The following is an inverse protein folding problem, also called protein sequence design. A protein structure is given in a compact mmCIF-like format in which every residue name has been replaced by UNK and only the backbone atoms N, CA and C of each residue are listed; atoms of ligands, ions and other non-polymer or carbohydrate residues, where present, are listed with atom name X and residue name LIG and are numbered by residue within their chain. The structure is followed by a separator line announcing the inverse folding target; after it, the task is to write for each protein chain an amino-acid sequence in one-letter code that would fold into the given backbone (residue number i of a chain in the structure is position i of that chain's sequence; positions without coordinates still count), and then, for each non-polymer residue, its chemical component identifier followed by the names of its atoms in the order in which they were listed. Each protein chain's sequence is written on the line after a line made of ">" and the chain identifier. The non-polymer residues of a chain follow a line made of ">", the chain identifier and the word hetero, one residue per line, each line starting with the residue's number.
data_IF_082322982736
#
_entry.id   IF_082322982736
#
_cell.length_a   1.000
_cell.length_b   1.000
_cell.length_c   1.000
_cell.angle_alpha   90.00
_cell.angle_beta   90.00
_cell.angle_gamma   90.00
#
_symmetry.space_group_name_H-M   'P 1'
#
loop_
_entity.id
_entity.type
_entity.pdbx_description
1 polymer ?
#
# COMPACT_ATOMS: atom_id res chain seq x y z
N UNK A 1 -6.23 3.37 14.73
CA UNK A 1 -6.86 3.79 15.07
C UNK A 1 -8.68 3.19 14.60
N UNK A 2 -9.23 3.30 15.84
CA UNK A 2 -10.35 2.57 15.77
C UNK A 2 -11.52 3.42 16.55
N UNK A 3 -13.07 3.49 16.58
CA UNK A 3 -14.00 4.70 17.41
C UNK A 3 -13.95 3.31 19.08
N UNK A 4 -13.23 2.43 18.83
CA UNK A 4 -13.48 2.14 20.30
C UNK A 4 -12.73 2.85 21.11
N UNK A 5 -13.27 2.68 22.81
CA UNK A 5 -12.43 3.52 24.29
C UNK A 5 -11.07 2.90 24.60
N UNK A 6 -9.99 3.84 24.70
CA UNK A 6 -8.99 3.93 25.31
C UNK A 6 -8.49 2.12 26.16
N UNK A 7 -9.63 2.26 27.12
CA UNK A 7 -9.61 1.02 27.79
C UNK A 7 -10.04 -0.36 27.29
N UNK A 8 -10.66 -0.39 26.37
CA UNK A 8 -11.10 -1.40 25.53
C UNK A 8 -9.08 -1.89 24.46
N UNK A 9 -8.99 -0.54 23.60
CA UNK A 9 -7.51 -0.78 23.60
C UNK A 9 -6.39 -1.35 24.46
N UNK A 10 -6.36 -0.76 25.35
CA UNK A 10 -5.76 -1.71 26.67
C UNK A 10 -5.83 -2.74 26.73
N UNK A 11 -6.85 -3.25 26.77
CA UNK A 11 -7.45 -4.51 26.92
C UNK A 11 -7.31 -5.78 26.53
N UNK A 12 -7.27 -4.92 24.76
CA UNK A 12 -7.13 -5.75 23.69
C UNK A 12 -5.70 -6.17 23.18
N UNK A 13 -4.83 -5.19 23.99
CA UNK A 13 -3.42 -5.34 23.84
C UNK A 13 -2.62 -6.33 24.54
N UNK A 14 -3.33 -6.32 26.05
CA UNK A 14 -2.87 -7.62 27.03
C UNK A 14 -3.44 -8.44 26.48
N UNK A 15 -4.67 -8.60 26.05
CA UNK A 15 -5.08 -10.24 25.50
C UNK A 15 -4.39 -10.42 24.32
N UNK A 16 -3.85 -9.76 23.31
CA UNK A 16 -2.96 -10.31 22.84
C UNK A 16 -1.67 -10.56 22.84
N UNK A 17 -1.11 -9.97 23.94
CA UNK A 17 0.42 -9.95 24.50
C UNK A 17 0.37 -11.75 25.25
N UNK A 18 -0.43 -11.79 26.03
CA UNK A 18 -0.64 -13.00 26.78
C UNK A 18 -1.16 -13.90 26.17
N UNK A 19 -1.86 -14.21 24.95
CA UNK A 19 -2.37 -15.27 24.30
C UNK A 19 -1.89 -15.53 23.08
N UNK A 20 -1.12 -14.86 22.24
CA UNK A 20 -0.35 -14.85 21.08
C UNK A 20 0.62 -14.71 21.24
N UNK A 21 1.57 -14.09 22.10
CA UNK A 21 3.07 -13.80 22.49
C UNK A 21 3.23 -12.67 20.97
N UNK A 22 2.37 -11.82 21.33
CA UNK A 22 2.77 -10.40 20.17
C UNK A 22 2.63 -9.62 20.87
N UNK A 23 3.80 -8.65 20.83
CA UNK A 23 3.73 -6.92 21.68
C UNK A 23 3.37 -5.88 19.96
N UNK A 24 2.41 -5.04 20.62
CA UNK A 24 1.80 -4.22 19.62
C UNK A 24 2.84 -3.24 19.28
N UNK A 25 3.99 -2.86 18.37
CA UNK A 25 4.90 -1.88 18.65
C UNK A 25 4.50 -0.83 18.25
N UNK A 26 3.57 -0.45 17.83
CA UNK A 26 3.05 1.22 17.49
C UNK A 26 1.60 1.65 17.90
N UNK A 27 1.20 2.85 18.02
CA UNK A 27 0.29 3.41 18.84
C UNK A 27 -1.13 3.17 18.31
N UNK A 28 -1.89 2.65 19.00
CA UNK A 28 -3.61 2.96 18.77
C UNK A 28 -3.83 4.15 19.02
N UNK A 29 -5.19 4.45 18.42
CA UNK A 29 -5.47 5.63 18.59
C UNK A 29 -6.96 5.56 18.63
N UNK A 30 -7.86 5.80 19.93
CA UNK A 30 -8.88 5.74 20.14
C UNK A 30 -10.12 6.78 19.50
N UNK A 31 -10.67 6.54 18.45
CA UNK A 31 -11.16 8.05 17.70
C UNK A 31 -12.50 8.01 17.78
N UNK A 32 -12.97 9.23 18.15
CA UNK A 32 -14.46 10.04 18.62
C UNK A 32 -15.55 10.07 17.68
N UNK A 33 -14.31 9.18 16.22
CA UNK A 33 -15.61 9.38 14.95
C UNK A 33 -15.39 10.96 14.43
N UNK A 34 -14.58 11.84 15.10
CA UNK A 34 -13.52 12.89 14.03
C UNK A 34 -12.82 12.66 12.69
N UNK A 35 -12.01 11.56 12.89
CA UNK A 35 -11.05 11.39 11.87
C UNK A 35 -11.61 10.24 11.02
N UNK A 36 -12.35 9.19 11.66
CA UNK A 36 -13.38 8.60 10.84
C UNK A 36 -14.43 8.98 10.14
N UNK A 37 -15.28 10.54 10.10
CA UNK A 37 -15.80 11.10 9.26
C UNK A 37 -14.77 11.86 8.42
N UNK A 38 -13.61 12.62 8.96
CA UNK A 38 -12.93 13.21 7.81
C UNK A 38 -12.67 12.35 7.01
N UNK A 39 -11.91 11.39 7.28
CA UNK A 39 -11.66 10.07 5.92
C UNK A 39 -12.92 9.08 5.56
N UNK A 40 -14.02 9.52 5.60
CA UNK A 40 -15.36 8.98 4.87
C UNK A 40 -15.31 7.43 5.27
N UNK A 41 -14.87 7.29 6.55
CA UNK A 41 -14.64 5.86 7.08
C UNK A 41 -16.16 5.69 7.67
N UNK A 42 -16.97 6.06 7.81
CA UNK A 42 -17.94 5.99 8.64
C UNK A 42 -19.10 4.96 7.59
N UNK A 43 -19.70 3.98 8.02
CA UNK A 43 -20.62 3.40 7.90
C UNK A 43 -22.01 3.93 7.13
N UNK A 44 -23.04 4.49 6.23
CA UNK A 44 -23.46 5.00 5.79
C UNK A 44 -25.43 4.57 6.77
N UNK A 45 -24.68 2.73 6.72
CA UNK A 45 -26.42 2.15 7.44
C UNK A 45 -26.03 1.80 8.65
N UNK A 46 -24.78 1.99 9.61
CA UNK A 46 -24.44 1.50 10.86
C UNK A 46 -24.07 2.39 11.64
N UNK A 47 -24.88 3.02 11.96
CA UNK A 47 -24.67 4.76 13.06
C UNK A 47 -23.13 4.72 12.95
N UNK A 48 -22.55 4.43 13.80
CA UNK A 48 -20.88 5.04 14.28
C UNK A 48 -19.84 3.89 13.67
N UNK A 49 -20.29 3.33 13.34
CA UNK A 49 -19.48 2.39 12.92
C UNK A 49 -18.91 2.49 11.69
N UNK A 50 -17.44 1.90 11.63
CA UNK A 50 -16.57 2.35 10.38
C UNK A 50 -16.69 1.39 9.81
N UNK A 51 -16.10 1.66 8.58
CA UNK A 51 -15.41 0.68 7.47
C UNK A 51 -13.93 0.20 7.80
N UNK A 52 -13.51 -0.68 6.81
CA UNK A 52 -12.42 -1.21 7.45
C UNK A 52 -11.51 -0.49 6.46
N UNK A 53 -10.71 0.53 6.95
CA UNK A 53 -9.84 1.23 5.79
C UNK A 53 -7.71 1.16 6.06
N UNK A 54 -7.06 1.45 5.05
CA UNK A 54 -6.08 1.43 4.96
C UNK A 54 -5.50 2.41 3.98
N UNK A 55 -4.99 3.44 4.81
CA UNK A 55 -4.19 5.14 4.47
C UNK A 55 -2.68 4.31 4.48
N UNK A 56 -2.08 4.28 3.20
CA UNK A 56 -0.82 4.85 3.54
C UNK A 56 -0.25 5.83 2.72
N UNK A 57 0.63 6.35 4.01
CA UNK A 57 1.21 7.85 3.60
C UNK A 57 2.58 7.50 3.33
N UNK A 58 2.98 8.91 2.75
CA UNK A 58 4.37 8.61 2.66
C UNK A 58 5.35 9.79 3.73
N UNK A 59 6.71 9.64 3.89
CA UNK A 59 7.45 10.53 5.15
C UNK A 59 7.07 11.97 4.79
N UNK A 60 6.14 12.16 3.67
CA UNK A 60 5.91 14.05 3.82
C UNK A 60 4.33 14.17 3.61
N UNK A 61 3.34 13.11 4.74
CA UNK A 61 2.41 13.49 4.68
C UNK A 61 0.87 12.95 3.61
N UNK A 62 1.81 12.83 2.66
CA UNK A 62 1.00 12.62 0.92
C UNK A 62 0.25 11.22 1.38
N UNK A 63 -1.01 11.33 0.94
CA UNK A 63 -1.66 9.81 0.74
C UNK A 63 -1.31 9.17 -0.69
N UNK A 64 -0.57 7.93 -0.58
CA UNK A 64 -0.74 7.41 -1.95
C UNK A 64 -1.20 6.46 -2.22
N UNK A 65 -1.90 5.77 -1.05
CA UNK A 65 -2.53 4.54 -1.76
C UNK A 65 -4.44 4.53 -0.50
N UNK A 66 -5.45 4.28 -0.95
CA UNK A 66 -6.30 4.27 -0.01
C UNK A 66 -6.90 2.23 -0.36
N UNK A 67 -7.21 1.96 0.55
CA UNK A 67 -7.94 0.82 0.21
C UNK A 67 -9.10 0.60 1.30
N UNK A 68 -10.55 0.54 0.71
CA UNK A 68 -11.43 0.41 1.95
C UNK A 68 -12.11 -1.10 1.64
N UNK A 69 -12.66 -1.39 2.95
CA UNK A 69 -13.14 -3.00 2.90
C UNK A 69 -14.78 -3.32 3.63
N UNK A 70 -15.37 -3.92 2.97
CA UNK A 70 -16.73 -4.36 3.81
C UNK A 70 -15.88 -4.72 5.65
N UNK A 71 -16.71 -4.54 6.54
CA UNK A 71 -16.77 -5.27 7.50
C UNK A 71 -16.52 -6.58 7.45
N UNK A 72 -17.39 -7.20 6.76
CA UNK A 72 -17.30 -8.73 6.65
C UNK A 72 -16.16 -9.06 6.02
N UNK A 73 -15.05 -8.21 5.13
CA UNK A 73 -14.06 -8.49 4.80
C UNK A 73 -12.49 -8.36 5.15
N UNK A 74 -12.11 -9.35 6.03
CA UNK A 74 -10.64 -9.39 6.17
C UNK A 74 -9.36 -8.58 5.64
N UNK A 75 -9.00 -7.83 5.71
CA UNK A 75 -7.20 -7.34 5.11
C UNK A 75 -6.66 -7.94 4.51
N UNK A 76 -5.97 -8.15 3.22
CA UNK A 76 -4.63 -9.18 2.88
C UNK A 76 -3.68 -8.52 3.21
N UNK A 77 -2.92 -8.14 4.31
CA UNK A 77 -1.83 -7.71 5.21
C UNK A 77 -0.39 -8.24 3.89
N UNK A 78 -0.49 -9.07 3.32
CA UNK A 78 0.64 -9.24 2.44
C UNK A 78 1.03 -8.12 0.98
N UNK A 79 -0.45 -8.09 0.89
CA UNK A 79 -0.83 -7.03 -0.09
C UNK A 79 -0.64 -5.99 0.43
N UNK A 80 -1.03 -5.10 1.60
CA UNK A 80 -0.45 -3.98 1.89
C UNK A 80 0.81 -3.89 2.45
N UNK A 81 1.54 -4.54 2.90
CA UNK A 81 3.31 -5.10 2.64
C UNK A 81 4.33 -4.89 1.47
N UNK A 82 3.10 -5.49 0.50
CA UNK A 82 3.63 -5.31 -1.06
C UNK A 82 3.71 -3.75 -1.34
N UNK A 83 2.11 -3.47 -1.09
CA UNK A 83 2.49 -2.26 -1.41
C UNK A 83 3.14 -1.27 -0.78
N UNK A 84 3.58 -1.15 0.23
CA UNK A 84 4.43 0.04 0.95
C UNK A 84 5.99 -0.30 0.62
N UNK A 85 5.97 -1.77 0.51
CA UNK A 85 7.86 -2.29 -0.38
C UNK A 85 7.74 -1.29 -1.86
N UNK A 86 6.71 -1.29 -2.54
CA UNK A 86 6.49 -1.34 -3.70
C UNK A 86 6.71 0.28 -4.04
N UNK A 87 5.60 1.00 -3.13
CA UNK A 87 6.35 2.51 -3.35
C UNK A 87 7.40 3.15 -3.24
N UNK A 88 7.98 2.50 -1.67
CA UNK A 88 9.45 2.76 -1.35
C UNK A 88 10.48 2.50 -2.81
N UNK A 89 10.26 1.14 -3.21
CA UNK A 89 10.81 1.09 -4.46
C UNK A 89 11.03 2.27 -5.64
N UNK A 90 9.87 2.51 -6.01
CA UNK A 90 9.02 3.61 -6.85
C UNK A 90 10.17 5.10 -6.40
N UNK A 91 9.72 5.33 -4.96
CA UNK A 91 10.73 6.42 -4.87
C UNK A 91 12.16 6.63 -5.08
N UNK A 92 12.17 5.87 -4.62
CA UNK A 92 14.38 5.62 -4.36
C UNK A 92 14.36 5.52 -5.56
N UNK A 93 13.65 4.57 -6.67
CA UNK A 93 14.64 4.75 -8.31
C UNK A 93 14.10 5.16 -9.32
N UNK A 94 13.22 6.08 -9.04
CA UNK A 94 11.97 6.41 -10.18
C UNK A 94 11.65 5.29 -11.39
N UNK A 95 10.94 4.38 -10.89
CA UNK A 95 10.46 3.16 -11.48
C UNK A 95 8.81 2.91 -11.43
N UNK A 96 8.42 2.12 -11.98
CA UNK A 96 7.04 1.70 -11.67
C UNK A 96 6.93 0.00 -11.56
N UNK A 97 5.99 -0.41 -10.22
CA UNK A 97 5.62 -1.58 -10.29
C UNK A 97 4.54 -2.35 -11.29
N UNK A 98 5.36 -3.33 -11.40
CA UNK A 98 4.29 -4.41 -12.59
C UNK A 98 3.35 -4.87 -11.76
N UNK A 99 2.11 -5.55 -12.34
CA UNK A 99 1.18 -6.40 -11.02
C UNK A 99 1.68 -7.70 -10.47
N UNK A 100 1.38 -7.87 -9.17
CA UNK A 100 1.73 -8.75 -8.43
C UNK A 100 3.33 -8.57 -8.25
N UNK A 101 4.16 -7.97 -8.18
CA UNK A 101 5.30 -7.38 -7.81
C UNK A 101 5.36 -8.13 -6.52
N UNK A 102 7.02 -8.69 -6.09
CA UNK A 102 7.56 -9.17 -7.29
C UNK A 102 7.64 -10.32 -7.88
N UNK A 103 6.45 -10.77 -7.88
CA UNK A 103 6.13 -12.11 -8.70
C UNK A 103 5.22 -12.56 -9.87
N UNK A 104 5.22 -10.87 -10.49
CA UNK A 104 4.80 -10.59 -11.82
C UNK A 104 5.00 -12.12 -12.93
N UNK A 105 3.99 -12.24 -13.96
CA UNK A 105 3.97 -13.56 -14.71
C UNK A 105 4.72 -13.08 -15.49
N UNK A 106 4.87 -11.97 -16.41
CA UNK A 106 6.01 -11.77 -17.55
C UNK A 106 7.42 -11.24 -17.07
N UNK A 107 7.50 -10.69 -16.22
CA UNK A 107 8.75 -9.81 -15.66
C UNK A 107 9.54 -9.96 -14.00
N UNK A 108 8.82 -11.31 -13.76
CA UNK A 108 8.97 -11.75 -12.50
C UNK A 108 9.73 -10.66 -11.42
N UNK A 109 10.54 -10.18 -11.10
CA UNK A 109 10.66 -9.76 -9.69
C UNK A 109 11.47 -8.22 -10.61
N UNK A 110 11.73 -7.62 -11.59
CA UNK A 110 11.82 -6.57 -12.15
C UNK A 110 10.73 -5.74 -12.39
N UNK A 111 11.34 -4.22 -12.19
CA UNK A 111 10.59 -2.85 -12.54
C UNK A 111 10.14 -3.13 -13.99
N UNK A 112 9.52 -1.87 -14.24
CA UNK A 112 9.11 -1.39 -15.35
C UNK A 112 10.01 0.26 -15.28
N UNK A 113 10.63 0.40 -16.63
CA UNK A 113 11.26 1.43 -16.60
C UNK A 113 9.96 2.60 -17.13
N UNK A 114 10.44 3.82 -17.02
CA UNK A 114 9.60 5.03 -17.04
C UNK A 114 9.03 5.23 -18.80
N UNK A 115 8.37 5.76 -19.33
CA UNK A 115 7.12 5.52 -20.51
C UNK A 115 8.12 6.44 -20.83
N UNK A 116 9.11 6.59 -22.62
CA UNK A 116 9.14 7.75 -23.65
C UNK A 116 8.31 8.66 -23.63
N UNK A 117 9.00 9.78 -23.78
CA UNK A 117 8.04 11.15 -23.84
C UNK A 117 8.10 11.71 -25.13
N UNK A 118 8.84 10.69 -26.15
CA UNK A 118 8.61 11.58 -27.19
C UNK A 118 9.15 10.06 -28.71
N UNK A 119 9.25 10.63 -29.67
CA UNK A 119 9.33 9.16 -30.49
C UNK A 119 10.78 8.83 -30.57
N UNK A 120 11.84 9.98 -30.64
CA UNK A 120 13.22 9.38 -30.21
C UNK A 120 13.48 8.54 -29.46
N UNK A 121 13.29 8.82 -27.98
CA UNK A 121 13.53 8.05 -26.85
C UNK A 121 12.96 6.90 -27.00
N UNK A 122 11.69 6.64 -27.76
CA UNK A 122 11.09 5.58 -28.07
C UNK A 122 12.29 4.37 -28.69
N UNK A 123 12.53 4.96 -29.65
CA UNK A 123 13.57 4.66 -30.45
C UNK A 123 14.60 3.72 -29.91
N UNK A 124 15.42 4.83 -29.36
CA UNK A 124 16.63 4.76 -28.30
C UNK A 124 16.41 4.06 -27.42
N UNK A 125 15.10 3.45 -26.91
CA UNK A 125 14.80 2.14 -25.99
C UNK A 125 14.63 1.08 -26.57
N UNK A 126 14.49 0.32 -27.66
CA UNK A 126 14.71 -0.69 -28.53
C UNK A 126 16.40 -0.93 -28.34
N UNK A 127 17.12 0.02 -28.82
CA UNK A 127 18.40 -0.14 -28.69
C UNK A 127 19.37 0.04 -27.38
N UNK A 128 18.50 0.12 -26.20
CA UNK A 128 19.30 0.30 -24.99
C UNK A 128 19.98 -1.25 -23.85
N UNK A 129 21.09 -1.35 -23.76
CA UNK A 129 21.77 -2.66 -22.78
C UNK A 129 21.38 -2.33 -21.43
N UNK A 130 20.83 -1.65 -21.05
CA UNK A 130 20.49 -1.09 -19.76
C UNK A 130 19.04 -1.72 -19.07
N UNK A 131 18.05 -2.23 -19.68
CA UNK A 131 16.97 -2.80 -19.42
C UNK A 131 16.48 -3.49 -20.92
N UNK A 132 15.65 -4.39 -20.57
CA UNK A 132 14.94 -5.11 -21.58
C UNK A 132 13.24 -4.56 -22.04
N UNK A 133 13.46 -4.59 -23.16
CA UNK A 133 11.89 -4.50 -24.11
C UNK A 133 11.03 -5.15 -24.11
N UNK A 134 10.12 -5.75 -24.61
CA UNK A 134 8.79 -6.37 -25.23
C UNK A 134 8.44 -5.80 -26.25
N UNK A 135 8.57 -4.18 -26.41
CA UNK A 135 8.15 -2.65 -27.39
C UNK A 135 8.78 -2.11 -26.74
N UNK A 136 8.97 -0.80 -27.22
CA UNK A 136 9.23 0.83 -26.39
C UNK A 136 8.51 1.17 -26.05
N UNK A 137 6.79 0.78 -25.32
CA UNK A 137 6.01 1.12 -24.63
C UNK A 137 6.02 0.55 -23.14
N UNK A 138 6.68 -0.84 -23.23
CA UNK A 138 6.37 -1.96 -21.94
C UNK A 138 8.35 -2.36 -22.30
N UNK A 139 8.96 -1.95 -21.24
CA UNK A 139 10.64 -1.73 -21.09
C UNK A 139 10.94 -2.11 -19.42
N UNK A 140 11.53 -3.00 -19.38
CA UNK A 140 11.76 -3.70 -17.47
C UNK A 140 13.39 -3.83 -17.06
N UNK A 141 13.36 -4.00 -16.49
CA UNK A 141 14.79 -4.01 -15.68
C UNK A 141 15.04 -4.74 -14.07
N UNK A 142 15.70 -4.90 -13.83
CA UNK A 142 16.27 -5.68 -12.44
C UNK A 142 16.82 -4.70 -11.52
N UNK A 143 16.37 -4.26 -10.22
CA UNK A 143 17.42 -3.45 -9.76
C UNK A 143 18.30 -4.38 -8.59
#
# INVERSE_FOLDING_TARGET
>A
LSIDQVFAHIKWEEWIKDNLDVEIPFPIIADDGTVGKTLGMIHPNKGSNTVRAVFIIDPKGIIRAILYYPQELGRNMDEIVRMVRGLQVVDKNNVAMPANWPNNELVNDHVIVPPAKDVQTAKERLQSKEYECYDWWLCHKKL
#
